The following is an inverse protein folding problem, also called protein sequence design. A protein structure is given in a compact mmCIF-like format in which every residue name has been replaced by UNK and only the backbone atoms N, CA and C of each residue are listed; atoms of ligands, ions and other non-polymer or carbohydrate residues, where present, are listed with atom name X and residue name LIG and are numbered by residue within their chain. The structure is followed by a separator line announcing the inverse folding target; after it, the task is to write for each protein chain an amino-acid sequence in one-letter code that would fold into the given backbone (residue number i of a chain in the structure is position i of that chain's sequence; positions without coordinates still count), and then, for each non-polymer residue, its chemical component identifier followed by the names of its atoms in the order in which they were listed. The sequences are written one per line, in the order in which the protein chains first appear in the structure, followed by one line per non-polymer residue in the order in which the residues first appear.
data_IF_320720055627
#
_entry.id   IF_320720055627
#
_cell.length_a   1.000
_cell.length_b   1.000
_cell.length_c   1.000
_cell.angle_alpha   90.00
_cell.angle_beta   90.00
_cell.angle_gamma   90.00
#
_symmetry.space_group_name_H-M   'P 1'
#
loop_
_entity.id
_entity.type
_entity.pdbx_description
1 polymer ?
#
# COMPACT_ATOMS: atom_id res chain seq x y z
N UNK A 1 -11.43 0.99 -10.99
CA UNK A 1 -10.41 0.68 -10.26
C UNK A 1 -11.53 0.45 -8.77
N UNK A 2 -11.44 -0.05 -8.11
CA UNK A 2 -12.22 -0.30 -6.94
C UNK A 2 -11.62 0.68 -5.40
N UNK A 3 -11.81 1.46 -5.01
CA UNK A 3 -11.61 2.11 -3.55
C UNK A 3 -12.71 1.94 -2.61
N UNK A 4 -11.79 1.79 -1.60
CA UNK A 4 -12.40 1.05 -0.24
C UNK A 4 -13.22 1.58 0.46
N UNK A 5 -14.55 1.28 0.16
CA UNK A 5 -15.63 2.10 1.18
C UNK A 5 -15.93 1.38 2.58
N UNK A 6 -16.59 2.35 3.54
CA UNK A 6 -16.55 2.08 4.71
C UNK A 6 -17.58 0.67 5.17
N UNK A 7 -18.62 0.60 4.11
CA UNK A 7 -19.89 0.00 4.24
C UNK A 7 -19.63 -1.55 3.83
N UNK A 8 -18.28 -1.63 2.62
CA UNK A 8 -17.23 -2.63 2.44
C UNK A 8 -17.10 -3.79 3.89
N UNK A 9 -16.40 -3.08 4.46
CA UNK A 9 -15.78 -3.33 5.56
C UNK A 9 -17.15 -4.39 6.38
N UNK A 10 -18.10 -4.51 6.67
CA UNK A 10 -19.44 -5.07 7.24
C UNK A 10 -20.22 -6.03 6.17
N UNK A 11 -19.78 -5.55 4.91
CA UNK A 11 -20.98 -6.13 3.38
C UNK A 11 -20.66 -8.36 3.91
N UNK A 12 -21.15 -8.84 3.98
CA UNK A 12 -21.23 -10.10 4.59
C UNK A 12 -20.61 -10.89 2.80
N UNK A 13 -21.05 -9.74 1.70
CA UNK A 13 -21.25 -10.87 0.09
C UNK A 13 -19.80 -10.13 -0.18
N UNK A 14 -18.68 -9.98 0.42
CA UNK A 14 -17.29 -9.44 0.10
C UNK A 14 -16.56 -10.37 1.17
N UNK A 15 -16.05 -11.59 0.00
CA UNK A 15 -15.47 -12.23 1.26
C UNK A 15 -13.72 -12.58 0.66
N UNK A 16 -12.87 -12.89 1.28
CA UNK A 16 -11.41 -12.77 1.16
C UNK A 16 -11.34 -14.43 0.06
N UNK A 17 -10.19 -13.54 -1.10
CA UNK A 17 -9.66 -14.57 -2.02
C UNK A 17 -8.47 -14.68 -1.85
N UNK A 18 -7.57 -14.40 -1.23
CA UNK A 18 -6.04 -14.55 -1.06
C UNK A 18 -5.27 -13.68 -1.12
N UNK A 19 -4.76 -13.93 -2.15
CA UNK A 19 -3.21 -12.56 -2.50
C UNK A 19 -2.68 -12.57 -4.21
N UNK A 20 -2.88 -11.47 -4.55
CA UNK A 20 -2.23 -11.08 -5.91
C UNK A 20 -0.71 -11.73 -5.47
N UNK A 21 0.17 -11.40 -7.06
CA UNK A 21 1.32 -11.25 -7.04
C UNK A 21 2.15 -10.78 -5.86
N UNK A 22 3.37 -11.29 -5.53
CA UNK A 22 4.39 -10.16 -5.05
C UNK A 22 5.67 -9.48 -5.60
N UNK A 23 5.26 -8.06 -4.95
CA UNK A 23 6.36 -7.23 -5.06
C UNK A 23 7.11 -6.99 -4.01
N UNK A 24 8.55 -6.77 -4.33
CA UNK A 24 9.28 -6.06 -4.12
C UNK A 24 9.34 -4.76 -3.97
N UNK A 25 9.61 -4.29 -3.15
CA UNK A 25 10.01 -3.00 -2.68
C UNK A 25 11.37 -2.36 -1.75
N UNK A 26 12.35 -1.57 -2.69
CA UNK A 26 13.61 -1.75 -1.89
C UNK A 26 13.27 0.27 -1.02
N UNK A 27 13.76 0.17 0.12
CA UNK A 27 13.60 1.38 1.04
C UNK A 27 14.66 1.75 1.74
N UNK A 28 15.09 2.64 2.31
CA UNK A 28 16.10 3.24 2.82
C UNK A 28 16.77 2.39 3.61
N UNK A 29 17.99 2.51 3.63
CA UNK A 29 18.79 1.15 4.48
C UNK A 29 18.42 1.77 5.99
N UNK A 30 18.10 0.65 6.54
CA UNK A 30 17.80 1.02 8.27
C UNK A 30 19.06 0.29 8.79
N UNK A 31 19.77 1.32 9.68
CA UNK A 31 21.02 1.10 10.11
C UNK A 31 22.12 0.41 9.24
N UNK A 32 22.70 0.89 8.18
CA UNK A 32 23.24 0.81 6.60
C UNK A 32 23.48 -0.44 6.30
N UNK A 33 21.70 -1.57 6.35
CA UNK A 33 21.38 -2.69 5.53
C UNK A 33 19.99 -2.05 4.77
N UNK A 34 20.49 -2.88 3.81
CA UNK A 34 19.62 -3.09 2.64
C UNK A 34 18.19 -3.52 3.23
N UNK A 35 16.77 -2.61 2.95
CA UNK A 35 15.78 -2.77 3.38
C UNK A 35 14.86 -3.32 2.21
N UNK A 36 14.30 -4.83 2.06
CA UNK A 36 13.03 -5.02 1.47
C UNK A 36 11.69 -5.05 1.86
N UNK A 37 10.97 -4.66 1.26
CA UNK A 37 10.09 -4.98 1.49
C UNK A 37 8.67 -5.74 0.70
N UNK A 38 8.66 -7.28 0.99
CA UNK A 38 7.76 -7.78 0.04
C UNK A 38 6.27 -7.87 0.05
N UNK A 39 5.84 -6.68 -1.07
CA UNK A 39 4.31 -6.71 -0.65
C UNK A 39 3.25 -7.39 -1.65
N UNK A 40 2.12 -8.43 -1.22
CA UNK A 40 1.26 -8.62 -1.82
C UNK A 40 -0.50 -8.06 -1.65
N UNK A 41 -0.57 -7.60 -2.66
CA UNK A 41 -2.39 -6.98 -2.56
C UNK A 41 -3.26 -8.06 -2.54
N UNK A 42 -4.46 -7.98 -1.68
CA UNK A 42 -5.34 -8.79 -0.76
C UNK A 42 -6.57 -8.89 -2.29
N UNK A 43 -7.16 -10.01 -2.75
CA UNK A 43 -7.64 -10.64 -3.22
C UNK A 43 -9.22 -10.48 -2.62
N UNK A 44 -10.48 -9.59 -2.81
CA UNK A 44 -11.68 -9.67 -2.48
C UNK A 44 -12.86 -10.71 -3.63
N UNK A 45 -13.42 -11.38 -3.28
CA UNK A 45 -14.38 -12.04 -4.33
C UNK A 45 -15.86 -11.33 -3.64
N UNK A 46 -16.12 -10.66 -4.75
CA UNK A 46 -17.85 -10.11 -4.52
C UNK A 46 -18.95 -11.45 -4.89
N UNK A 47 -19.38 -11.79 -4.03
CA UNK A 47 -21.01 -12.97 -4.14
C UNK A 47 -21.35 -12.32 -5.11
N UNK A 48 -21.61 -11.11 -5.29
CA UNK A 48 -22.99 -10.30 -5.81
C UNK A 48 -23.04 -10.40 -7.92
N UNK A 49 -21.88 -10.30 -7.51
CA UNK A 49 -20.72 -9.97 -8.89
C UNK A 49 -20.49 -11.01 -9.81
N UNK A 50 -19.76 -12.25 -8.67
CA UNK A 50 -19.15 -12.92 -9.05
C UNK A 50 -17.49 -12.87 -9.55
N UNK A 51 -16.95 -11.29 -9.31
CA UNK A 51 -15.74 -10.82 -9.71
C UNK A 51 -14.76 -10.95 -8.31
N UNK A 52 -13.40 -10.70 -9.04
CA UNK A 52 -12.49 -10.99 -8.22
C UNK A 52 -12.22 -9.60 -8.03
N UNK A 53 -11.93 -9.13 -7.08
CA UNK A 53 -10.96 -7.32 -7.10
C UNK A 53 -9.87 -7.24 -6.20
N UNK A 54 -9.38 -5.91 -6.16
CA UNK A 54 -8.30 -5.73 -5.26
C UNK A 54 -8.64 -4.33 -5.00
N UNK A 55 -8.79 -3.62 -3.78
CA UNK A 55 -8.70 -2.08 -3.59
C UNK A 55 -7.40 -1.68 -3.63
N UNK A 56 -7.92 -0.45 -4.66
CA UNK A 56 -6.50 0.68 -4.52
C UNK A 56 -6.26 1.40 -3.69
N UNK A 57 -5.01 1.34 -3.46
CA UNK A 57 -4.65 2.45 -2.22
C UNK A 57 -4.55 3.80 -3.22
N UNK A 58 -5.29 4.84 -2.31
CA UNK A 58 -5.14 6.04 -2.92
C UNK A 58 -3.69 6.42 -1.80
N UNK A 59 -2.36 6.47 -2.36
CA UNK A 59 -1.32 7.19 -2.43
C UNK A 59 -1.27 8.59 -2.26
N UNK A 60 -1.92 9.21 -2.85
CA UNK A 60 -1.83 10.52 -3.45
C UNK A 60 -1.76 11.91 -2.35
N UNK A 61 -2.27 11.46 -1.14
CA UNK A 61 -1.93 11.95 -0.03
C UNK A 61 -0.61 11.94 0.78
N UNK A 62 0.18 10.74 0.16
CA UNK A 62 1.69 10.31 0.75
C UNK A 62 2.36 11.07 -0.21
N UNK A 63 2.44 11.45 -1.61
CA UNK A 63 2.80 12.04 -2.78
C UNK A 63 4.18 12.53 -1.93
N UNK A 64 3.93 13.27 -0.95
CA UNK A 64 5.21 13.95 -0.62
C UNK A 64 6.03 13.17 0.76
N UNK A 65 6.17 12.25 0.93
CA UNK A 65 6.91 10.87 1.37
C UNK A 65 7.76 10.58 1.34
N UNK A 66 8.67 11.43 0.20
CA UNK A 66 9.68 11.21 -0.27
C UNK A 66 10.70 12.17 0.73
N UNK A 67 11.30 11.26 2.03
CA UNK A 67 11.61 12.41 2.49
C UNK A 67 11.08 13.02 3.49
N UNK A 68 10.93 12.63 4.87
CA UNK A 68 10.16 13.46 5.74
C UNK A 68 10.73 15.07 6.08
N UNK A 69 9.98 16.32 6.17
CA UNK A 69 10.67 17.25 5.77
C UNK A 69 12.05 17.74 7.13
N UNK A 70 11.97 17.06 7.83
CA UNK A 70 13.15 16.81 8.95
C UNK A 70 14.61 16.55 8.22
N UNK A 71 14.36 15.45 7.42
CA UNK A 71 15.31 14.70 7.02
C UNK A 71 16.02 15.71 5.69
N UNK A 72 15.18 16.01 4.93
CA UNK A 72 15.13 17.14 3.47
C UNK A 72 15.97 18.35 4.43
N UNK A 73 15.66 18.98 5.81
CA UNK A 73 16.44 20.04 6.16
C UNK A 73 17.83 19.48 6.72
N UNK A 74 17.86 18.56 7.59
CA UNK A 74 19.35 18.12 8.43
C UNK A 74 20.45 17.83 7.06
N UNK A 75 19.87 17.54 5.36
CA UNK A 75 20.84 17.70 4.59
C UNK A 75 21.32 19.21 3.98
N UNK A 76 20.40 20.02 4.12
CA UNK A 76 20.56 21.41 3.54
C UNK A 76 21.65 22.00 4.76
N UNK A 77 21.28 21.88 6.23
CA UNK A 77 22.24 22.64 7.30
C UNK A 77 23.52 22.02 6.93
N UNK A 78 24.16 20.99 5.70
CA UNK A 78 25.57 20.97 5.80
C UNK A 78 25.98 21.25 4.81
N UNK A 79 25.41 22.86 4.06
CA UNK A 79 25.84 23.53 2.79
C UNK A 79 26.16 25.16 3.52
#
# INVERSE_FOLDING_TARGET
KKVQLKEDKTNPDIISYGFGEYRTIQDYPIRGRATYLHVRKRKWLDKSSNEIFSYDWDLSEFDGTRLNSEFVSFLKEGD
#
